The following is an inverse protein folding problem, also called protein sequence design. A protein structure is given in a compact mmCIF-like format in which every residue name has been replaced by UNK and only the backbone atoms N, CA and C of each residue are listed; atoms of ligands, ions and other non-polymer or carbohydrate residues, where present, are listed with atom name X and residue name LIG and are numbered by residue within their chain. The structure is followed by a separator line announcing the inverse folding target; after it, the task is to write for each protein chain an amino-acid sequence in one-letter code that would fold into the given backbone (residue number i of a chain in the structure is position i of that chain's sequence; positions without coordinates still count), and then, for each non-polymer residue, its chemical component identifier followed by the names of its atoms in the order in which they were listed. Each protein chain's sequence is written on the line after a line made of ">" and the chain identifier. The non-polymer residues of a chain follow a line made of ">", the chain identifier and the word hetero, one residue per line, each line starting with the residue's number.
data_IF_039233878093
#
_entry.id   IF_039233878093
#
_cell.length_a   1.000
_cell.length_b   1.000
_cell.length_c   1.000
_cell.angle_alpha   90.00
_cell.angle_beta   90.00
_cell.angle_gamma   90.00
#
_symmetry.space_group_name_H-M   'P 1'
#
loop_
_entity.id
_entity.type
_entity.pdbx_description
1 polymer ?
#
# COMPACT_ATOMS: atom_id res chain seq x y z
N UNK A 1 16.46 -17.04 -4.14
CA UNK A 1 16.77 -17.67 -2.64
C UNK A 1 15.64 -18.69 -2.66
N UNK A 2 16.39 -20.41 -2.00
CA UNK A 2 15.68 -21.38 -1.95
C UNK A 2 14.99 -21.58 -0.95
N UNK A 3 13.78 -22.13 -0.82
CA UNK A 3 12.62 -21.52 0.13
C UNK A 3 12.97 -22.60 1.58
N UNK A 4 14.41 -22.99 1.56
CA UNK A 4 14.84 -23.67 2.70
C UNK A 4 15.88 -22.88 3.40
N UNK A 5 16.23 -21.74 2.69
CA UNK A 5 17.10 -20.78 3.01
C UNK A 5 16.37 -19.42 3.90
N UNK A 6 15.44 -19.40 3.19
CA UNK A 6 14.28 -18.19 4.31
C UNK A 6 13.88 -19.20 5.54
N UNK A 7 13.24 -20.39 5.58
CA UNK A 7 13.41 -21.04 6.64
C UNK A 7 14.47 -20.95 7.99
N UNK A 8 15.67 -20.64 7.54
CA UNK A 8 17.26 -21.15 8.61
C UNK A 8 17.53 -19.83 8.91
N UNK A 9 17.44 -18.90 7.84
CA UNK A 9 17.89 -17.04 8.67
C UNK A 9 16.90 -17.09 9.81
N UNK A 10 17.32 -16.33 11.01
CA UNK A 10 16.85 -16.49 12.36
C UNK A 10 16.15 -17.37 12.90
N UNK A 11 16.27 -18.57 12.50
CA UNK A 11 15.89 -19.87 13.20
C UNK A 11 15.73 -19.84 14.90
N UNK A 12 16.12 -19.00 15.42
CA UNK A 12 16.32 -18.99 16.67
C UNK A 12 14.96 -17.68 17.59
N UNK A 13 14.78 -16.67 16.36
CA UNK A 13 13.78 -16.20 16.55
C UNK A 13 12.37 -16.46 17.19
N UNK A 14 12.18 -16.57 18.39
CA UNK A 14 10.71 -17.22 18.69
C UNK A 14 9.45 -16.12 17.68
N UNK A 15 8.80 -17.29 16.81
CA UNK A 15 7.47 -16.82 16.28
C UNK A 15 8.36 -16.04 15.14
N UNK A 16 9.03 -16.42 14.39
CA UNK A 16 9.69 -16.04 13.17
C UNK A 16 8.85 -16.33 12.08
N UNK A 17 7.65 -16.95 12.22
CA UNK A 17 6.69 -16.60 10.79
C UNK A 17 6.30 -15.07 10.73
N UNK A 18 6.22 -14.26 11.73
CA UNK A 18 5.84 -13.00 11.56
C UNK A 18 6.83 -11.91 11.20
N UNK A 19 8.38 -12.31 10.58
CA UNK A 19 9.28 -11.87 10.11
C UNK A 19 9.62 -12.25 8.53
N UNK A 20 9.32 -10.91 7.91
CA UNK A 20 9.94 -10.89 6.26
C UNK A 20 11.37 -11.53 6.43
N UNK A 21 11.84 -12.10 5.61
CA UNK A 21 13.59 -13.50 5.77
C UNK A 21 14.08 -11.86 5.19
N UNK A 22 13.51 -11.07 4.51
CA UNK A 22 14.39 -9.82 4.06
C UNK A 22 14.90 -8.94 5.01
N UNK A 23 14.40 -9.02 6.25
CA UNK A 23 14.28 -7.91 7.60
C UNK A 23 15.24 -8.69 8.19
N UNK A 24 15.54 -10.01 8.66
CA UNK A 24 16.60 -10.57 9.22
C UNK A 24 18.13 -10.38 8.44
N UNK A 25 19.04 -9.36 9.29
CA UNK A 25 20.28 -9.39 8.86
C UNK A 25 21.33 -10.17 9.95
N UNK A 26 21.97 -11.16 9.52
CA UNK A 26 22.95 -12.11 10.38
C UNK A 26 24.49 -12.18 10.02
N UNK A 27 25.22 -11.03 10.51
CA UNK A 27 25.98 -11.36 10.14
C UNK A 27 27.29 -11.86 10.69
N UNK A 28 28.01 -12.42 9.32
CA UNK A 28 29.15 -13.51 10.19
C UNK A 28 30.28 -12.83 10.95
N UNK A 29 30.04 -11.39 11.00
CA UNK A 29 30.99 -10.47 11.87
C UNK A 29 30.37 -9.12 12.67
N UNK A 30 30.10 -9.15 13.58
CA UNK A 30 29.78 -7.29 13.99
C UNK A 30 30.52 -7.02 15.30
N UNK A 31 31.06 -6.11 15.12
CA UNK A 31 31.81 -5.35 16.21
C UNK A 31 31.04 -3.90 16.32
N UNK A 32 30.77 -3.38 17.62
CA UNK A 32 29.79 -2.09 17.77
C UNK A 32 30.68 -1.90 19.21
N UNK A 33 31.17 -0.71 19.00
CA UNK A 33 31.35 -0.32 20.49
C UNK A 33 32.70 -1.18 21.26
N UNK A 34 33.28 -1.26 19.95
CA UNK A 34 34.71 -2.76 20.89
C UNK A 34 34.32 -3.60 21.14
N UNK A 35 33.55 -4.09 21.01
CA UNK A 35 32.39 -5.55 21.55
C UNK A 35 31.98 -6.35 20.50
N UNK A 36 32.47 -7.72 20.72
CA UNK A 36 32.45 -8.51 19.49
C UNK A 36 31.14 -8.91 20.09
N UNK A 37 30.16 -8.62 18.46
CA UNK A 37 28.57 -9.72 19.19
C UNK A 37 28.34 -9.97 17.61
N UNK A 38 29.31 -10.79 16.98
CA UNK A 38 29.15 -12.46 16.35
C UNK A 38 28.45 -12.84 17.04
N UNK A 39 27.87 -13.75 15.53
CA UNK A 39 27.19 -14.92 15.88
C UNK A 39 25.06 -14.56 16.47
N UNK A 40 24.83 -15.29 17.52
CA UNK A 40 23.03 -14.91 18.09
C UNK A 40 22.74 -13.65 18.48
N UNK A 41 23.82 -13.18 19.00
CA UNK A 41 23.32 -12.00 19.32
C UNK A 41 23.54 -10.53 18.19
N UNK A 42 24.13 -10.89 17.47
CA UNK A 42 24.20 -9.96 16.48
C UNK A 42 23.19 -10.16 15.32
N UNK A 43 22.32 -11.01 15.41
CA UNK A 43 20.83 -11.00 14.69
C UNK A 43 20.31 -10.02 14.57
N UNK A 44 19.78 -9.06 13.89
CA UNK A 44 19.08 -7.47 13.62
C UNK A 44 18.23 -8.11 13.20
N UNK A 45 16.89 -7.43 13.78
CA UNK A 45 16.00 -7.11 12.68
C UNK A 45 15.30 -6.16 12.23
N UNK A 46 15.06 -5.58 11.26
CA UNK A 46 15.13 -4.27 10.68
C UNK A 46 13.77 -3.67 11.12
N UNK A 47 13.30 -2.54 11.46
CA UNK A 47 11.93 -2.21 11.56
C UNK A 47 11.08 -1.99 10.26
N UNK A 48 9.82 -2.39 10.78
CA UNK A 48 8.86 -2.93 9.46
C UNK A 48 8.19 -0.96 9.13
N UNK A 49 8.75 -0.08 9.85
CA UNK A 49 8.50 1.08 9.28
C UNK A 49 8.36 1.31 7.87
N UNK A 50 7.16 2.18 7.12
CA UNK A 50 7.40 2.40 6.26
C UNK A 50 7.93 4.05 6.06
N UNK A 51 8.37 4.42 5.20
CA UNK A 51 9.18 5.60 4.82
C UNK A 51 8.51 6.19 3.55
N UNK A 52 8.05 5.65 2.83
CA UNK A 52 7.60 5.91 1.26
C UNK A 52 6.49 6.19 1.21
N UNK A 53 6.36 7.84 1.92
CA UNK A 53 5.00 8.44 1.91
C UNK A 53 5.20 9.67 1.30
N UNK A 54 4.52 9.64 0.13
CA UNK A 54 4.43 11.12 -0.79
C UNK A 54 2.89 11.81 -0.40
N UNK A 55 3.09 12.79 0.25
CA UNK A 55 1.90 13.44 0.52
C UNK A 55 1.39 14.54 -0.75
N UNK A 56 2.26 14.51 -1.78
CA UNK A 56 2.26 15.49 -2.41
C UNK A 56 1.22 14.70 -3.76
N UNK A 57 0.80 13.36 -3.79
CA UNK A 57 -0.33 12.13 -4.15
C UNK A 57 -1.69 12.64 -4.47
N UNK A 58 -1.60 13.15 -3.04
CA UNK A 58 -3.06 13.76 -2.20
C UNK A 58 -3.44 14.99 -2.76
N UNK A 59 -2.67 15.91 -2.85
CA UNK A 59 -2.43 16.98 -3.38
C UNK A 59 -3.11 16.75 -5.38
N UNK A 60 -2.30 16.49 -5.84
CA UNK A 60 -2.28 16.11 -7.17
C UNK A 60 -3.46 15.26 -7.79
N UNK A 61 -3.90 14.68 -6.82
CA UNK A 61 -5.39 13.70 -7.23
C UNK A 61 -6.94 14.82 -6.96
N UNK A 62 -6.36 15.86 -5.81
CA UNK A 62 -7.17 16.96 -5.48
C UNK A 62 -7.28 18.29 -6.69
N UNK A 63 -6.40 18.24 -7.13
CA UNK A 63 -6.13 19.23 -8.67
C UNK A 63 -6.92 19.01 -9.82
N UNK A 64 -7.16 17.53 -10.05
CA UNK A 64 -7.94 17.08 -10.95
C UNK A 64 -9.26 16.54 -10.70
N UNK A 65 -10.30 16.58 -11.80
CA UNK A 65 -11.61 15.97 -12.07
C UNK A 65 -12.39 15.45 -10.65
N UNK A 66 -12.95 15.49 -10.04
CA UNK A 66 -13.51 14.36 -8.73
C UNK A 66 -13.15 14.05 -7.94
N UNK A 67 -11.76 14.46 -7.50
CA UNK A 67 -10.64 14.24 -6.80
C UNK A 67 -11.21 15.34 -5.64
N UNK A 68 -11.61 16.81 -5.98
CA UNK A 68 -11.86 18.03 -4.71
C UNK A 68 -12.34 17.45 -3.25
N UNK A 69 -13.37 16.83 -3.49
CA UNK A 69 -13.74 16.41 -1.81
C UNK A 69 -13.16 14.78 -1.41
N UNK A 70 -12.12 14.05 -1.92
CA UNK A 70 -11.50 12.88 -1.59
C UNK A 70 -11.04 13.31 -0.19
N UNK A 71 -10.40 14.28 0.55
CA UNK A 71 -10.18 14.34 1.74
C UNK A 71 -11.46 13.67 2.87
N UNK A 72 -12.23 14.27 2.58
CA UNK A 72 -13.74 13.50 3.42
C UNK A 72 -13.90 12.25 2.99
N UNK A 73 -13.18 11.20 2.34
CA UNK A 73 -13.38 9.74 2.58
C UNK A 73 -13.25 9.65 4.34
N UNK A 74 -14.14 8.62 5.28
CA UNK A 74 -14.07 8.31 6.39
C UNK A 74 -13.82 6.78 6.17
N UNK A 75 -13.95 5.79 4.82
CA UNK A 75 -13.83 4.69 4.69
C UNK A 75 -14.81 3.60 5.53
N UNK A 76 -16.24 4.15 4.90
CA UNK A 76 -17.42 3.61 5.30
C UNK A 76 -17.43 2.44 4.03
N UNK A 77 -16.96 2.19 3.18
CA UNK A 77 -17.01 1.20 2.17
C UNK A 77 -18.53 0.80 1.40
N UNK A 78 -19.35 1.75 1.63
CA UNK A 78 -20.68 1.88 0.15
C UNK A 78 -19.95 1.69 -1.15
N UNK A 79 -19.02 2.63 -1.86
CA UNK A 79 -18.58 2.47 -2.83
C UNK A 79 -17.92 1.40 -3.25
N UNK A 80 -17.49 0.06 -2.49
CA UNK A 80 -16.93 -0.92 -2.53
C UNK A 80 -17.92 -1.95 -2.62
N UNK A 81 -18.89 -1.68 -2.11
CA UNK A 81 -20.01 -2.92 -1.75
C UNK A 81 -21.32 -2.48 -3.01
N UNK A 82 -21.42 -1.43 -3.17
CA UNK A 82 -21.94 -1.36 -4.90
C UNK A 82 -21.72 -1.15 -6.15
N UNK A 83 -20.19 -1.67 -6.53
CA UNK A 83 -19.37 -1.87 -6.74
C UNK A 83 -19.11 -3.22 -8.05
N UNK A 84 -20.25 -3.55 -9.33
CA UNK A 84 -19.56 -4.62 -9.52
C UNK A 84 -18.58 -5.09 -10.22
N UNK A 85 -17.90 -3.70 -10.35
CA UNK A 85 -16.13 -4.53 -10.83
C UNK A 85 -15.22 -5.00 -9.85
N UNK A 86 -15.82 -4.68 -8.32
CA UNK A 86 -15.10 -4.92 -7.10
C UNK A 86 -15.83 -6.27 -6.83
N UNK A 87 -17.32 -6.35 -6.89
CA UNK A 87 -17.45 -7.85 -6.68
C UNK A 87 -16.96 -8.72 -7.81
N UNK A 88 -16.47 -8.34 -9.18
CA UNK A 88 -15.99 -9.63 -10.25
C UNK A 88 -14.44 -9.75 -9.85
N UNK A 89 -13.90 -8.81 -9.35
CA UNK A 89 -12.59 -8.45 -9.06
C UNK A 89 -11.55 -8.11 -7.39
N UNK A 90 -12.33 -9.00 -6.75
CA UNK A 90 -11.61 -8.63 -5.47
C UNK A 90 -10.24 -8.04 -4.91
N UNK A 91 -9.85 -7.56 -6.31
CA UNK A 91 -8.45 -6.80 -6.29
C UNK A 91 -8.74 -5.42 -6.02
N UNK A 92 -9.51 -5.02 -6.77
CA UNK A 92 -10.23 -3.61 -7.41
C UNK A 92 -11.12 -3.29 -6.12
N UNK A 93 -10.40 -2.58 -5.06
CA UNK A 93 -11.51 -1.95 -4.05
C UNK A 93 -11.36 -0.04 -4.53
N UNK A 94 -12.16 0.26 -4.64
CA UNK A 94 -12.23 2.01 -4.98
C UNK A 94 -11.87 2.34 -3.19
N UNK A 95 -12.43 1.93 -2.33
CA UNK A 95 -12.19 2.49 -0.69
C UNK A 95 -10.73 2.33 -0.66
N UNK A 96 -10.39 1.28 -0.91
CA UNK A 96 -8.58 1.03 -0.77
C UNK A 96 -7.76 1.85 -1.36
N UNK A 97 -7.88 2.11 -2.74
CA UNK A 97 -7.21 2.84 -3.28
C UNK A 97 -7.87 4.32 -3.09
N UNK A 98 -8.94 4.90 -2.69
CA UNK A 98 -9.05 6.23 -1.99
C UNK A 98 -7.79 6.65 -1.00
N UNK A 99 -8.11 5.39 0.51
CA UNK A 99 -6.76 4.78 1.12
C UNK A 99 -5.80 5.48 1.12
N UNK A 100 -4.85 4.41 0.39
CA UNK A 100 -3.76 4.69 -0.30
C UNK A 100 -2.99 6.35 -0.75
N UNK A 101 -4.13 6.50 -2.03
CA UNK A 101 -3.66 7.60 -2.21
C UNK A 101 -3.69 9.30 -1.03
N UNK A 102 -4.70 8.98 -0.21
CA UNK A 102 -4.67 10.20 0.81
C UNK A 102 -3.68 9.36 2.08
N UNK A 103 -2.90 8.56 1.90
CA UNK A 103 -1.64 8.38 2.84
C UNK A 103 -0.50 8.61 1.92
N UNK A 104 -0.94 8.83 0.52
CA UNK A 104 0.43 9.05 -0.03
C UNK A 104 1.39 7.66 -0.29
N UNK A 105 0.81 6.72 -0.28
CA UNK A 105 1.80 5.17 0.05
C UNK A 105 2.05 4.86 -1.64
N UNK A 106 2.92 5.35 -2.47
CA UNK A 106 3.47 5.45 -3.41
C UNK A 106 3.47 3.89 -4.05
N UNK A 107 4.51 3.30 -3.02
CA UNK A 107 5.15 1.97 -3.46
C UNK A 107 3.68 1.40 -3.43
N UNK A 108 2.66 1.33 -2.45
CA UNK A 108 1.03 0.75 -2.09
C UNK A 108 0.58 1.03 -3.69
N UNK A 109 0.51 2.18 -4.18
CA UNK A 109 -0.21 2.49 -4.77
C UNK A 109 0.16 1.75 -6.62
N UNK A 110 1.11 1.64 -6.71
CA UNK A 110 1.99 1.45 -8.36
C UNK A 110 1.47 -0.24 -8.00
N UNK A 111 1.62 -1.13 -7.09
CA UNK A 111 0.98 -2.20 -7.10
C UNK A 111 -0.24 -2.34 -7.67
N UNK A 112 -1.35 -1.77 -7.56
CA UNK A 112 -2.51 -1.54 -8.14
C UNK A 112 -2.60 -1.06 -9.60
N UNK A 113 -1.79 -0.51 -10.53
CA UNK A 113 -1.48 0.14 -11.67
C UNK A 113 -2.73 -0.33 -12.79
N UNK A 114 -2.82 -1.28 -12.52
CA UNK A 114 -3.40 -2.78 -13.54
C UNK A 114 -4.77 -2.63 -13.04
N UNK A 115 -5.36 -2.68 -11.99
CA UNK A 115 -6.62 -2.61 -11.45
C UNK A 115 -7.65 -1.46 -11.56
N UNK A 116 -6.98 -0.41 -11.50
CA UNK A 116 -7.33 0.83 -11.64
C UNK A 116 -8.00 1.06 -13.11
N UNK A 117 -7.81 0.69 -14.12
CA UNK A 117 -8.11 0.47 -15.08
C UNK A 117 -9.60 -0.79 -15.41
N UNK A 118 -10.01 -0.91 -14.31
CA UNK A 118 -10.82 -2.15 -14.57
C UNK A 118 -12.20 -1.35 -14.24
N UNK A 119 -11.96 0.03 -13.98
CA UNK A 119 -12.71 1.00 -13.33
C UNK A 119 -13.70 1.08 -14.52
N UNK A 120 -15.24 0.41 -14.83
CA UNK A 120 -16.03 1.08 -15.98
C UNK A 120 -16.46 2.55 -15.80
N UNK A 121 -16.26 3.36 -15.45
CA UNK A 121 -16.84 4.62 -14.76
C UNK A 121 -17.94 4.62 -14.55
N UNK A 122 -18.99 3.69 -14.22
CA UNK A 122 -20.40 3.90 -14.57
C UNK A 122 -20.90 4.66 -12.92
N UNK A 123 -20.22 5.27 -12.36
CA UNK A 123 -20.63 6.54 -11.26
C UNK A 123 -21.23 5.71 -9.91
N UNK A 124 -21.60 4.55 -10.05
CA UNK A 124 -22.53 4.25 -8.85
C UNK A 124 -21.98 4.46 -7.27
N UNK A 125 -20.61 4.21 -7.58
CA UNK A 125 -20.23 4.66 -6.13
C UNK A 125 -20.04 6.02 -5.54
N UNK A 126 -19.89 6.79 -6.60
CA UNK A 126 -20.19 8.39 -6.34
C UNK A 126 -21.46 8.95 -5.64
N UNK A 127 -22.65 8.32 -6.40
CA UNK A 127 -23.84 8.46 -5.81
C UNK A 127 -24.40 7.99 -4.71
N UNK A 128 -23.61 6.33 -4.23
CA UNK A 128 -23.79 6.05 -2.68
C UNK A 128 -22.98 6.81 -2.00
N UNK A 129 -21.88 7.71 -2.25
CA UNK A 129 -21.38 8.15 -1.37
C UNK A 129 -21.72 8.83 -0.28
N UNK A 130 -22.18 8.79 1.29
CA UNK A 130 -22.73 9.87 2.15
C UNK A 130 -21.88 10.75 3.01
N UNK A 131 -20.47 11.06 2.03
CA UNK A 131 -19.99 11.92 2.72
C UNK A 131 -19.68 12.82 1.00
N UNK A 132 -20.20 12.95 -0.13
CA UNK A 132 -19.71 13.56 -0.87
C UNK A 132 -18.66 13.91 -2.06
N UNK A 133 -17.77 12.42 -2.17
CA UNK A 133 -16.54 11.86 -2.10
C UNK A 133 -17.16 11.03 -3.95
N UNK A 134 -15.99 11.73 -4.84
CA UNK A 134 -16.61 11.23 -5.97
C UNK A 134 -15.39 9.97 -6.78
N UNK A 135 -15.90 8.89 -5.75
CA UNK A 135 -14.76 7.70 -5.89
C UNK A 135 -14.73 7.64 -7.84
N UNK A 136 -15.51 7.71 -8.66
CA UNK A 136 -15.37 7.70 -9.93
C UNK A 136 -14.46 8.22 -10.60
N UNK A 137 -14.43 9.58 -10.22
CA UNK A 137 -13.85 11.09 -10.36
C UNK A 137 -12.11 10.45 -9.99
N UNK A 138 -11.88 9.96 -8.65
CA UNK A 138 -10.95 9.65 -8.46
C UNK A 138 -10.23 8.37 -8.27
N UNK A 139 -10.99 7.19 -9.38
CA UNK A 139 -10.79 6.17 -10.06
C UNK A 139 -9.72 7.18 -11.47
N UNK A 140 -10.46 7.80 -12.30
CA UNK A 140 -9.94 8.80 -13.36
C UNK A 140 -9.01 9.31 -13.43
N UNK A 141 -8.74 10.00 -12.23
CA UNK A 141 -7.77 11.03 -11.77
C UNK A 141 -6.30 10.14 -11.19
N UNK A 142 -6.58 8.89 -11.05
CA UNK A 142 -5.61 7.91 -10.36
C UNK A 142 -5.34 7.33 -11.86
N UNK A 143 -5.91 7.13 -12.96
CA UNK A 143 -5.43 6.05 -14.26
C UNK A 143 -4.35 7.38 -14.82
N UNK A 144 -5.26 8.83 -14.78
CA UNK A 144 -4.36 9.91 -15.37
C UNK A 144 -2.80 10.17 -14.85
N UNK A 145 -2.38 10.17 -13.22
CA UNK A 145 -1.27 10.38 -12.59
C UNK A 145 -0.89 8.88 -13.17
N UNK A 146 -0.87 7.30 -13.25
CA UNK A 146 -0.35 6.27 -13.80
C UNK A 146 0.19 6.87 -15.25
N UNK A 147 -0.49 7.32 -16.03
CA UNK A 147 -0.25 7.62 -17.53
C UNK A 147 1.03 8.62 -17.84
N UNK A 148 0.84 9.48 -16.01
CA UNK A 148 1.90 10.89 -16.02
C UNK A 148 3.50 10.07 -15.54
N UNK A 149 3.50 8.42 -15.14
CA UNK A 149 4.46 7.91 -14.47
C UNK A 149 4.97 7.78 -12.95
N UNK A 150 3.62 8.15 -12.41
CA UNK A 150 3.46 8.27 -10.99
C UNK A 150 3.95 6.83 -10.33
#
# INVERSE_FOLDING_TARGET
>A
MSEKEEKEKGRFIFERGYIDSERIIEPEKLELGGVDMSGRWGTLVLPRTIEQFDHTLFEEVKKLPGGKNIHRCWQCGNCTAVCPVAHAHPEFNPRYLIHITKMGYKTEIKKFKEYVYLCSGCGRCSVACPRDVDPKGVMSALSILFQRGV
#
